data_IF_142876017121
#
_entry.id   IF_142876017121
#
_cell.length_a   1.000
_cell.length_b   1.000
_cell.length_c   1.000
_cell.angle_alpha   90.00
_cell.angle_beta   90.00
_cell.angle_gamma   90.00
#
_symmetry.space_group_name_H-M   'P 1'
#
loop_
_entity.id
_entity.type
_entity.pdbx_description
1 polymer ?
#
# COMPACT_ATOMS: atom_id res chain seq x y z
N UNK A 1 4.45 22.51 -74.22
CA UNK A 1 4.04 22.71 -73.18
C UNK A 1 4.95 21.47 -72.46
N UNK A 2 4.63 22.22 -71.12
CA UNK A 2 6.50 21.81 -70.21
C UNK A 2 5.66 21.56 -68.58
N UNK A 3 5.48 20.21 -68.73
CA UNK A 3 5.33 19.98 -67.11
C UNK A 3 6.17 19.66 -66.33
N UNK A 4 6.32 20.58 -65.18
CA UNK A 4 6.94 20.71 -63.83
C UNK A 4 6.43 19.81 -62.47
N UNK A 5 7.31 18.86 -62.58
CA UNK A 5 6.80 17.63 -61.89
C UNK A 5 7.74 18.34 -60.25
N UNK A 6 6.97 18.59 -59.36
CA UNK A 6 7.58 18.80 -57.85
C UNK A 6 7.44 17.58 -56.82
N UNK A 7 9.22 17.76 -56.33
CA UNK A 7 9.43 16.17 -55.75
C UNK A 7 9.21 16.99 -54.33
N UNK A 8 8.12 16.24 -53.69
CA UNK A 8 8.09 16.70 -51.94
C UNK A 8 9.05 15.60 -51.42
N UNK A 9 9.99 16.29 -50.67
CA UNK A 9 10.52 15.83 -50.02
C UNK A 9 10.33 15.33 -48.54
N UNK A 10 10.40 14.34 -48.37
CA UNK A 10 9.72 13.84 -46.91
C UNK A 10 10.80 13.88 -45.65
N UNK A 11 11.28 14.46 -45.04
CA UNK A 11 11.90 14.87 -43.94
C UNK A 11 11.58 13.85 -42.92
N UNK A 12 12.31 12.96 -42.95
CA UNK A 12 12.01 11.90 -41.36
C UNK A 12 12.74 12.78 -40.38
N UNK A 13 12.30 13.24 -39.49
CA UNK A 13 12.65 13.86 -37.85
C UNK A 13 12.80 12.35 -37.22
N UNK A 14 13.94 11.90 -37.07
CA UNK A 14 14.48 10.74 -35.78
C UNK A 14 14.90 11.67 -34.81
N UNK A 15 13.82 11.74 -33.90
CA UNK A 15 13.95 12.01 -32.41
C UNK A 15 14.66 11.04 -31.94
N UNK A 16 15.82 11.00 -31.72
CA UNK A 16 16.89 10.27 -30.63
C UNK A 16 16.32 10.88 -29.01
N UNK A 17 15.69 9.85 -28.45
CA UNK A 17 15.62 10.00 -27.34
C UNK A 17 16.89 9.80 -26.39
N UNK A 18 17.88 10.41 -26.03
CA UNK A 18 18.76 10.20 -25.37
C UNK A 18 18.24 10.34 -23.93
N UNK A 19 17.83 9.31 -23.50
CA UNK A 19 17.39 9.05 -21.79
C UNK A 19 18.50 9.43 -20.96
N UNK A 20 18.59 10.38 -20.39
CA UNK A 20 19.44 10.44 -19.59
C UNK A 20 19.04 10.06 -17.97
N UNK A 21 19.42 8.77 -17.44
CA UNK A 21 19.67 8.44 -16.50
C UNK A 21 20.23 9.47 -15.47
N UNK A 22 19.60 9.56 -14.94
CA UNK A 22 20.42 10.46 -13.93
C UNK A 22 20.59 10.00 -12.30
N UNK A 23 20.88 8.55 -12.64
CA UNK A 23 21.96 7.87 -11.54
C UNK A 23 22.90 8.45 -10.98
N UNK A 24 22.55 8.63 -9.81
CA UNK A 24 23.57 9.46 -8.77
C UNK A 24 24.48 7.74 -8.26
N UNK A 25 25.51 7.95 -8.79
CA UNK A 25 25.70 6.86 -8.19
C UNK A 25 26.42 6.90 -6.57
N UNK A 26 26.42 7.52 -5.96
CA UNK A 26 26.35 7.74 -4.26
C UNK A 26 25.12 7.01 -3.53
N UNK A 27 23.93 7.38 -4.10
CA UNK A 27 23.16 7.26 -3.66
C UNK A 27 22.75 5.78 -3.72
N UNK A 28 23.12 4.80 -4.83
CA UNK A 28 22.93 3.70 -4.99
C UNK A 28 23.71 2.74 -4.02
N UNK A 29 24.71 3.20 -3.84
CA UNK A 29 25.58 2.55 -2.94
C UNK A 29 25.30 2.39 -1.25
N UNK A 30 25.28 3.73 -1.05
CA UNK A 30 24.61 3.91 0.80
C UNK A 30 23.43 3.12 0.57
N UNK A 31 21.96 2.08 0.00
CA UNK A 31 20.66 1.80 0.23
C UNK A 31 21.20 0.39 -0.22
N UNK A 32 22.10 -0.39 -1.01
CA UNK A 32 22.26 -1.85 -1.22
C UNK A 32 22.23 -2.41 -0.10
N UNK A 33 21.97 -3.91 -0.16
CA UNK A 33 21.59 -4.56 1.32
C UNK A 33 22.90 -5.68 0.60
N UNK A 34 23.30 -6.39 1.68
CA UNK A 34 23.93 -7.32 1.43
C UNK A 34 23.31 -8.29 0.92
N UNK A 35 24.27 -9.23 -0.39
CA UNK A 35 23.84 -9.96 -1.43
C UNK A 35 23.50 -11.43 -0.70
N UNK A 36 24.20 -11.84 0.50
CA UNK A 36 23.44 -13.24 0.88
C UNK A 36 22.19 -12.57 1.07
N UNK A 37 21.87 -11.37 1.78
CA UNK A 37 20.29 -11.13 2.19
C UNK A 37 19.68 -11.41 1.16
N UNK A 38 20.13 -10.50 -0.05
CA UNK A 38 19.40 -10.33 -1.55
C UNK A 38 19.01 -11.98 -1.75
N UNK A 39 19.59 -12.85 -2.02
CA UNK A 39 19.74 -14.01 -2.46
C UNK A 39 18.75 -14.81 -1.71
N UNK A 40 18.83 -14.95 0.12
CA UNK A 40 17.70 -15.11 0.79
C UNK A 40 16.11 -14.77 0.43
N UNK A 41 16.25 -13.51 0.31
CA UNK A 41 14.78 -12.93 -0.05
C UNK A 41 14.13 -13.31 -1.56
N UNK A 42 14.70 -13.37 -2.37
CA UNK A 42 14.86 -14.13 -3.55
C UNK A 42 14.14 -15.43 -3.37
N UNK A 43 14.98 -16.34 -2.74
CA UNK A 43 14.51 -17.52 -2.72
C UNK A 43 13.39 -17.83 -1.84
N UNK A 44 12.98 -17.04 -0.42
CA UNK A 44 11.69 -16.70 0.37
C UNK A 44 10.81 -16.44 -0.48
N UNK A 45 11.25 -14.99 -1.32
CA UNK A 45 9.43 -15.08 -2.20
C UNK A 45 9.49 -16.42 -3.73
N UNK A 46 10.07 -16.40 -4.15
CA UNK A 46 10.22 -17.30 -4.60
C UNK A 46 8.91 -18.92 -4.34
N UNK A 47 9.71 -18.84 -3.03
CA UNK A 47 8.87 -20.18 -2.34
C UNK A 47 7.41 -19.42 -1.86
N UNK A 48 6.91 -18.81 -1.38
CA UNK A 48 6.08 -18.20 -1.13
C UNK A 48 4.78 -18.04 -2.14
N UNK A 49 5.40 -17.12 -3.76
CA UNK A 49 4.35 -17.45 -4.51
C UNK A 49 4.08 -18.22 -5.24
N UNK A 50 4.09 -19.84 -4.87
CA UNK A 50 3.21 -20.97 -5.17
C UNK A 50 2.14 -20.63 -4.64
N UNK A 51 2.78 -20.87 -2.97
CA UNK A 51 1.33 -20.67 -2.18
C UNK A 51 0.81 -20.03 -1.81
N UNK A 52 0.61 -18.66 -2.23
CA UNK A 52 -0.03 -17.92 -2.57
C UNK A 52 -1.26 -18.11 -3.86
N UNK A 53 -0.45 -18.08 -4.75
CA UNK A 53 -1.56 -18.39 -6.10
C UNK A 53 -2.37 -19.53 -5.91
N UNK A 54 -2.17 -20.83 -4.94
CA UNK A 54 -2.90 -21.64 -4.94
C UNK A 54 -4.18 -21.07 -3.69
N UNK A 55 -3.76 -20.32 -3.05
CA UNK A 55 -5.09 -19.53 -2.36
C UNK A 55 -6.19 -18.89 -3.18
N UNK A 56 -5.49 -18.63 -4.41
CA UNK A 56 -6.90 -17.59 -5.35
C UNK A 56 -7.90 -18.86 -5.55
N UNK A 57 -9.05 -18.53 -5.62
CA UNK A 57 -10.52 -18.98 -5.80
C UNK A 57 -11.09 -18.82 -7.43
N UNK A 58 -12.04 -19.93 -8.14
CA UNK A 58 -12.53 -19.81 -8.78
C UNK A 58 -12.74 -18.23 -9.78
N UNK A 59 -13.50 -17.53 -8.52
CA UNK A 59 -14.23 -16.31 -9.00
C UNK A 59 -13.14 -15.10 -8.68
N UNK A 60 -11.96 -15.31 -9.12
CA UNK A 60 -10.78 -14.63 -8.70
C UNK A 60 -10.15 -14.09 -7.31
N UNK A 61 -10.62 -14.55 -6.04
CA UNK A 61 -10.70 -13.80 -4.84
C UNK A 61 -9.45 -14.83 -4.37
N UNK A 62 -8.87 -14.25 -3.49
CA UNK A 62 -7.80 -14.92 -2.40
C UNK A 62 -8.27 -15.12 -1.59
N UNK A 63 -8.29 -16.53 -0.65
CA UNK A 63 -8.78 -17.12 0.47
C UNK A 63 -8.70 -16.09 1.70
N UNK A 64 -10.35 -15.96 1.72
CA UNK A 64 -10.11 -14.93 3.08
C UNK A 64 -11.44 -14.87 3.60
N UNK A 65 -12.21 -14.34 4.88
CA UNK A 65 -13.01 -14.28 4.98
C UNK A 65 -13.54 -13.48 4.62
N UNK A 66 -15.50 -13.35 4.26
CA UNK A 66 -15.66 -11.84 3.58
C UNK A 66 -15.62 -10.62 3.80
N UNK A 67 -15.69 -10.48 5.51
CA UNK A 67 -15.01 -9.23 5.80
C UNK A 67 -13.60 -8.76 6.04
N UNK A 68 -12.73 -9.56 5.05
CA UNK A 68 -11.53 -8.80 4.43
C UNK A 68 -11.36 -8.73 3.32
N UNK A 69 -12.69 -9.18 2.43
CA UNK A 69 -12.49 -8.78 1.23
C UNK A 69 -13.02 -7.47 0.53
N UNK A 70 -13.03 -6.89 -0.88
CA UNK A 70 -11.64 -7.38 -1.14
C UNK A 70 -10.30 -7.00 -1.22
N UNK A 71 -9.50 -6.54 0.52
CA UNK A 71 -8.64 -5.58 0.70
C UNK A 71 -7.48 -7.18 0.60
N UNK A 72 -7.67 -8.14 0.97
CA UNK A 72 -6.47 -9.49 0.90
C UNK A 72 -6.39 -9.81 -0.59
N UNK A 73 -7.45 -9.93 -1.18
CA UNK A 73 -7.16 -9.86 -2.66
C UNK A 73 -7.23 -9.07 -3.35
N UNK A 74 -6.67 -7.57 -2.84
CA UNK A 74 -6.17 -6.51 -3.68
C UNK A 74 -4.01 -6.29 -3.36
N UNK A 75 -4.16 -7.14 -1.69
CA UNK A 75 -2.37 -7.19 -1.30
C UNK A 75 -2.43 -8.72 -1.51
N UNK A 76 -2.95 -9.50 -2.19
CA UNK A 76 -2.39 -10.42 -2.98
C UNK A 76 -1.63 -10.42 -4.56
N UNK A 77 -2.69 -9.44 -4.88
CA UNK A 77 -2.62 -9.28 -6.26
C UNK A 77 -1.00 -8.15 -6.50
N UNK A 78 -1.11 -6.98 -5.26
CA UNK A 78 0.34 -6.11 -5.49
C UNK A 78 1.08 -6.97 -4.90
N UNK A 79 1.46 -8.20 -4.00
CA UNK A 79 2.39 -9.23 -3.83
C UNK A 79 3.07 -9.53 -5.16
N UNK A 80 2.15 -10.16 -5.82
CA UNK A 80 2.56 -10.45 -7.30
C UNK A 80 3.14 -9.32 -7.76
N UNK A 81 2.30 -8.15 -7.75
CA UNK A 81 3.42 -7.03 -8.90
C UNK A 81 4.26 -6.75 -8.26
N UNK A 82 4.65 -6.65 -6.89
CA UNK A 82 6.29 -6.37 -6.61
C UNK A 82 7.04 -7.25 -6.38
N UNK A 83 6.53 -8.53 -7.24
CA UNK A 83 7.84 -9.41 -7.33
C UNK A 83 7.65 -9.68 -8.85
N UNK A 84 7.05 -9.00 -9.56
CA UNK A 84 7.52 -8.55 -11.04
C UNK A 84 6.33 -9.14 -11.99
N UNK A 85 5.50 -9.94 -11.55
CA UNK A 85 4.79 -10.27 -12.25
C UNK A 85 3.75 -9.53 -12.69
N UNK A 86 3.02 -9.54 -14.34
CA UNK A 86 2.34 -8.62 -14.58
C UNK A 86 0.90 -8.94 -15.41
N UNK A 87 -0.40 -8.33 -15.22
CA UNK A 87 -1.32 -8.59 -15.69
C UNK A 87 -1.50 -8.99 -17.57
N UNK A 88 -1.88 -10.65 -17.26
CA UNK A 88 -1.88 -11.23 -18.62
C UNK A 88 -0.69 -11.85 -19.03
N UNK A 89 0.38 -11.48 -18.19
CA UNK A 89 2.06 -12.32 -18.76
C UNK A 89 2.64 -12.99 -18.03
N UNK A 90 3.18 -14.02 -18.09
CA UNK A 90 3.88 -15.02 -16.99
C UNK A 90 3.24 -16.10 -16.42
N UNK A 91 3.89 -16.56 -15.56
CA UNK A 91 2.90 -17.73 -14.36
C UNK A 91 1.83 -17.41 -13.80
N UNK A 92 2.09 -16.20 -14.08
CA UNK A 92 0.65 -15.48 -12.80
C UNK A 92 -0.26 -14.51 -13.52
N UNK A 93 -0.04 -13.94 -14.76
CA UNK A 93 -0.43 -13.05 -15.45
C UNK A 93 -1.93 -13.65 -14.99
N UNK A 94 -3.03 -14.46 -15.33
CA UNK A 94 -3.96 -14.55 -15.27
C UNK A 94 -4.74 -14.79 -13.86
N UNK A 95 -4.01 -15.12 -13.48
CA UNK A 95 -4.63 -14.76 -11.78
C UNK A 95 -4.66 -13.57 -11.49
N UNK A 96 -3.68 -12.37 -11.52
CA UNK A 96 -3.35 -11.18 -11.60
C UNK A 96 -4.67 -10.58 -12.87
N UNK A 97 -5.50 -11.06 -13.87
CA UNK A 97 -6.28 -10.52 -14.48
C UNK A 97 -7.71 -11.02 -13.93
N UNK A 98 -8.04 -12.02 -12.73
CA UNK A 98 -8.90 -13.08 -12.27
C UNK A 98 -9.02 -11.88 -11.13
N UNK A 99 -8.08 -11.89 -10.47
CA UNK A 99 -8.23 -10.72 -9.25
C UNK A 99 -8.74 -9.32 -9.54
N UNK A 100 -8.26 -8.62 -10.75
CA UNK A 100 -8.72 -7.54 -10.86
C UNK A 100 -9.87 -7.50 -11.58
N UNK A 101 -10.40 -8.63 -12.20
CA UNK A 101 -11.93 -8.52 -12.21
C UNK A 101 -12.98 -8.79 -11.27
N UNK A 102 -12.30 -9.69 -10.28
CA UNK A 102 -12.46 -9.85 -8.74
C UNK A 102 -12.79 -8.53 -8.34
N UNK A 103 -11.94 -7.63 -7.99
CA UNK A 103 -11.79 -6.40 -7.30
C UNK A 103 -12.99 -5.55 -7.83
N UNK A 104 -12.85 -5.11 -9.39
CA UNK A 104 -14.40 -4.54 -9.70
C UNK A 104 -15.68 -5.06 -10.08
N UNK A 105 -15.48 -6.08 -9.18
CA UNK A 105 -16.89 -6.82 -9.48
C UNK A 105 -17.58 -6.70 -7.70
N UNK A 106 -16.61 -6.23 -7.32
CA UNK A 106 -16.88 -5.99 -5.50
C UNK A 106 -17.33 -4.14 -4.99
N UNK A 107 -17.36 -4.05 -6.54
CA UNK A 107 -17.29 -2.15 -6.31
C UNK A 107 -18.80 -2.01 -6.36
N UNK A 108 -19.36 -1.09 -5.74
CA UNK A 108 -21.20 -0.56 -5.53
C UNK A 108 -21.57 0.63 -6.45
N UNK A 109 -22.87 0.95 -6.16
CA UNK A 109 -23.09 1.98 -7.01
C UNK A 109 -22.67 3.68 -6.70
N UNK A 110 -22.37 3.31 -4.97
CA UNK A 110 -21.70 4.51 -4.05
C UNK A 110 -20.20 4.60 -4.74
N UNK A 111 -19.90 3.86 -5.44
CA UNK A 111 -18.04 4.00 -5.45
C UNK A 111 -17.24 2.66 -4.56
N UNK A 112 -17.67 2.47 -3.54
CA UNK A 112 -16.97 1.68 -2.31
C UNK A 112 -16.71 0.33 -3.02
N UNK A 113 -15.89 -0.29 -2.84
CA UNK A 113 -15.14 -1.47 -2.50
C UNK A 113 -15.37 -1.99 -1.26
N UNK A 114 -16.54 -2.93 -1.31
CA UNK A 114 -16.97 -3.79 0.24
C UNK A 114 -17.77 -5.12 -0.69
N UNK A 115 -17.27 -6.25 -0.05
CA UNK A 115 -18.10 -7.39 -0.12
C UNK A 115 -19.41 -7.34 1.43
N UNK A 116 -19.06 -7.00 2.25
CA UNK A 116 -19.93 -6.92 3.08
C UNK A 116 -19.83 -5.57 3.84
N UNK A 117 -21.28 -4.97 3.96
CA UNK A 117 -21.78 -3.17 4.33
C UNK A 117 -22.03 -3.65 6.24
N UNK A 118 -21.89 -2.67 6.66
CA UNK A 118 -22.59 -2.92 8.48
C UNK A 118 -23.55 -2.33 7.93
N UNK A 119 -24.75 -3.97 8.43
CA UNK A 119 -25.95 -4.02 8.76
C UNK A 119 -26.33 -2.33 9.77
N UNK A 120 -28.09 -2.16 9.16
CA UNK A 120 -28.72 -1.19 10.26
C UNK A 120 -28.59 -1.37 11.94
N UNK A 121 -28.79 -2.72 11.88
CA UNK A 121 -29.09 -3.33 13.00
C UNK A 121 -27.65 -3.27 13.74
N UNK A 122 -26.35 -3.19 13.42
CA UNK A 122 -25.21 -3.23 14.19
C UNK A 122 -24.09 -2.18 12.69
N UNK A 123 -24.57 -1.05 13.30
CA UNK A 123 -24.02 0.17 12.41
C UNK A 123 -22.54 0.15 12.59
N UNK A 124 -21.66 -0.18 13.92
CA UNK A 124 -20.37 -0.22 14.40
C UNK A 124 -20.03 -1.41 14.32
N UNK A 125 -20.08 -2.37 14.04
CA UNK A 125 -19.49 -3.73 13.90
C UNK A 125 -18.45 -3.79 12.96
N UNK A 126 -18.01 -5.12 12.58
CA UNK A 126 -16.79 -5.50 12.41
C UNK A 126 -16.85 -4.98 10.53
N UNK A 127 -17.75 -5.16 9.60
CA UNK A 127 -17.91 -4.41 8.37
C UNK A 127 -17.61 -2.63 8.47
N UNK A 128 -18.05 -2.04 9.52
CA UNK A 128 -17.65 -0.76 9.31
C UNK A 128 -16.53 -0.57 9.64
N UNK A 129 -16.04 -1.62 10.26
CA UNK A 129 -14.16 -1.05 10.72
C UNK A 129 -13.41 -1.48 9.11
N UNK A 130 -14.04 -2.47 8.69
CA UNK A 130 -12.70 -2.84 7.65
C UNK A 130 -13.10 -2.23 7.05
N UNK A 131 -14.53 -1.87 6.15
CA UNK A 131 -14.97 -0.72 4.93
C UNK A 131 -14.35 -0.51 4.48
N UNK A 132 -13.50 0.88 5.29
CA UNK A 132 -12.07 2.03 4.50
C UNK A 132 -11.11 1.42 4.13
N UNK A 133 -10.78 0.09 5.14
CA UNK A 133 -9.41 -0.87 4.46
C UNK A 133 -9.74 -1.29 3.10
N UNK A 134 -10.67 -1.92 3.03
CA UNK A 134 -11.12 -2.75 1.80
C UNK A 134 -11.59 -1.94 0.92
N UNK A 135 -11.78 -0.75 1.01
CA UNK A 135 -11.63 -0.26 -0.64
C UNK A 135 -10.50 0.44 -0.92
N UNK A 136 -9.66 0.94 0.13
CA UNK A 136 -8.76 2.09 -0.12
C UNK A 136 -7.45 1.23 -0.53
N UNK A 137 -7.45 -0.21 0.37
CA UNK A 137 -6.55 -1.26 -1.27
C UNK A 137 -7.12 -1.81 -1.80
N UNK A 138 -8.16 -1.87 -2.37
CA UNK A 138 -8.88 -2.23 -3.57
C UNK A 138 -8.46 -1.87 -5.03
N UNK A 139 -8.82 -0.13 -4.07
CA UNK A 139 -8.50 1.13 -5.24
C UNK A 139 -7.06 1.19 -5.69
N UNK A 140 -6.28 1.18 -4.07
CA UNK A 140 -5.12 1.61 -4.68
C UNK A 140 -4.61 0.19 -5.95
N UNK A 141 -5.12 -1.05 -5.42
CA UNK A 141 -4.35 -2.30 -6.52
C UNK A 141 -4.97 -1.96 -7.93
N UNK A 142 -6.29 -1.43 -7.96
CA UNK A 142 -6.69 -1.40 -9.34
C UNK A 142 -5.98 0.31 -10.06
N UNK A 143 -5.34 1.14 -9.23
CA UNK A 143 -4.44 1.97 -9.65
C UNK A 143 -3.20 1.89 -9.53
N UNK A 144 -2.73 0.78 -9.35
CA UNK A 144 -1.61 0.25 -9.53
C UNK A 144 -1.37 -1.03 -11.03
N UNK A 145 -2.55 -1.45 -11.00
CA UNK A 145 -2.32 -2.05 -12.34
C UNK A 145 -3.07 -1.62 -13.27
N UNK A 146 -3.51 -0.17 -13.28
CA UNK A 146 -3.63 0.96 -14.89
C UNK A 146 -2.81 0.97 -15.43
N UNK A 147 -2.71 1.07 -16.83
CA UNK A 147 -2.04 0.75 -17.89
C UNK A 147 -1.15 -0.58 -18.03
N UNK A 148 -1.49 -1.37 -17.32
CA UNK A 148 -0.74 -2.44 -17.50
C UNK A 148 -2.05 -3.92 -18.30
N UNK A 149 -3.04 -3.13 -18.42
CA UNK A 149 -3.92 -4.15 -18.97
C UNK A 149 -4.78 -3.33 -20.59
N UNK A 150 -5.49 -3.64 -21.47
CA UNK A 150 -5.82 -3.04 -22.48
C UNK A 150 -7.48 -2.88 -22.86
N UNK A 151 -7.92 -2.97 -23.62
CA UNK A 151 -9.46 -2.98 -24.19
C UNK A 151 -10.72 -2.59 -22.96
N UNK A 152 -11.27 -3.82 -22.73
CA UNK A 152 -12.71 -3.68 -22.29
C UNK A 152 -12.27 -3.37 -20.55
N UNK A 153 -11.40 -4.16 -20.39
CA UNK A 153 -10.82 -4.33 -18.35
C UNK A 153 -10.19 -2.95 -18.30
N UNK A 154 -9.23 -2.02 -19.10
CA UNK A 154 -8.75 -0.80 -18.67
C UNK A 154 -9.36 0.38 -18.88
N UNK A 155 -11.09 0.36 -19.47
CA UNK A 155 -11.99 0.67 -19.42
C UNK A 155 -13.12 0.87 -18.27
N UNK A 156 -13.31 -0.70 -18.03
CA UNK A 156 -13.60 -0.38 -16.41
C UNK A 156 -13.13 -0.11 -15.37
N UNK A 157 -11.63 -0.33 -15.48
CA UNK A 157 -10.65 0.25 -14.31
C UNK A 157 -10.65 1.96 -14.26
N UNK A 158 -10.58 2.41 -15.46
CA UNK A 158 -10.57 3.74 -15.31
C UNK A 158 -12.04 4.22 -14.57
N UNK A 159 -12.82 3.62 -15.08
CA UNK A 159 -14.54 4.34 -14.45
C UNK A 159 -14.65 3.64 -12.64
N UNK A 160 -14.09 2.59 -12.53
CA UNK A 160 -14.02 1.69 -10.40
C UNK A 160 -13.09 2.96 -10.60
N UNK A 161 -11.95 3.34 -10.81
CA UNK A 161 -10.96 4.67 -9.88
C UNK A 161 -11.74 5.50 -9.87
N UNK A 162 -12.26 6.17 -10.78
CA UNK A 162 -12.98 7.85 -10.59
C UNK A 162 -14.27 7.04 -9.85
N UNK A 163 -14.83 6.58 -9.82
CA UNK A 163 -16.20 6.30 -8.56
C UNK A 163 -15.24 6.13 -7.28
N UNK A 164 -14.48 5.61 -7.47
CA UNK A 164 -13.96 5.02 -5.81
C UNK A 164 -13.13 6.60 -5.89
N UNK A 165 -12.61 7.50 -6.44
CA UNK A 165 -11.76 8.77 -5.94
C UNK A 165 -13.00 9.55 -5.21
N UNK A 166 -14.04 9.92 -6.08
CA UNK A 166 -15.44 10.40 -5.33
C UNK A 166 -15.93 10.03 -4.15
N UNK A 167 -15.89 8.71 -4.40
CA UNK A 167 -16.25 8.17 -2.83
C UNK A 167 -15.35 8.48 -1.78
N UNK A 168 -14.17 8.42 -1.75
CA UNK A 168 -12.88 8.44 -0.99
C UNK A 168 -13.18 9.73 -0.79
N UNK A 169 -13.11 10.97 -1.62
CA UNK A 169 -13.30 12.37 -1.23
C UNK A 169 -14.30 12.71 -0.25
N UNK A 170 -15.56 11.92 -0.86
CA UNK A 170 -16.88 12.40 -0.16
C UNK A 170 -16.65 11.96 1.39
N UNK A 171 -15.98 11.31 1.51
CA UNK A 171 -15.65 10.73 3.21
C UNK A 171 -14.88 11.04 3.81
N UNK A 172 -13.95 11.72 3.24
CA UNK A 172 -12.76 12.84 2.99
C UNK A 172 -13.30 14.33 4.54
N UNK A 173 -14.57 14.33 3.15
CA UNK A 173 -14.75 16.08 3.73
C UNK A 173 -16.27 15.84 4.28
N UNK A 174 -16.46 14.81 4.81
CA UNK A 174 -17.61 14.68 5.49
C UNK A 174 -17.31 15.02 7.20
N UNK A 175 -18.37 16.00 7.40
CA UNK A 175 -18.38 16.69 8.40
C UNK A 175 -17.63 15.57 9.67
N UNK A 176 -16.54 16.39 10.16
CA UNK A 176 -15.97 15.94 11.50
C UNK A 176 -16.65 16.05 12.85
N UNK A 177 -17.08 15.24 13.97
CA UNK A 177 -17.41 15.93 15.37
C UNK A 177 -16.25 16.75 15.77
N UNK A 178 -15.14 16.54 15.50
CA UNK A 178 -13.79 17.47 15.84
C UNK A 178 -13.14 17.99 15.01
N UNK A 179 -12.60 19.13 15.04
CA UNK A 179 -11.98 19.66 14.11
C UNK A 179 -10.23 18.52 14.07
N UNK A 180 -9.94 18.62 14.80
CA UNK A 180 -8.32 17.85 14.94
C UNK A 180 -8.73 16.67 14.01
N UNK A 181 -9.87 15.81 13.59
CA UNK A 181 -10.22 15.18 12.99
C UNK A 181 -10.73 15.28 11.48
N UNK A 182 -10.68 16.67 11.12
CA UNK A 182 -11.02 17.03 9.63
C UNK A 182 -9.41 16.57 8.71
N UNK A 183 -9.88 15.88 7.67
CA UNK A 183 -8.89 15.67 6.29
C UNK A 183 -8.61 14.14 6.13
N UNK A 184 -8.93 13.24 7.76
CA UNK A 184 -8.68 12.54 7.48
C UNK A 184 -10.04 11.33 7.50
N UNK A 185 -9.36 9.96 7.28
CA UNK A 185 -10.61 8.82 7.80
C UNK A 185 -10.80 8.28 8.33
N UNK A 186 -11.68 7.64 8.65
CA UNK A 186 -12.00 6.17 9.83
C UNK A 186 -12.75 5.02 9.14
N UNK A 187 -13.72 4.70 10.08
CA UNK A 187 -14.82 3.61 9.43
C UNK A 187 -16.18 4.11 8.74
N UNK A 188 -16.94 3.47 8.13
CA UNK A 188 -17.83 3.36 7.01
C UNK A 188 -18.90 4.25 8.49
N UNK A 189 -18.75 4.27 9.61
CA UNK A 189 -19.98 4.53 10.89
C UNK A 189 -19.15 4.76 11.37
N UNK A 190 -19.54 6.60 11.89
CA UNK A 190 -18.81 7.36 13.40
C UNK A 190 -19.07 5.92 14.44
N UNK A 191 -17.95 5.67 14.99
CA UNK A 191 -17.76 5.26 15.84
C UNK A 191 -16.86 5.72 17.12
N UNK A 192 -17.02 5.31 18.14
CA UNK A 192 -16.12 6.12 19.68
C UNK A 192 -16.17 8.25 19.19
N UNK A 193 -14.90 8.35 19.38
CA UNK A 193 -14.90 9.48 19.87
C UNK A 193 -13.92 10.27 18.82
N UNK A 194 -13.72 9.45 17.75
CA UNK A 194 -12.79 9.64 16.74
C UNK A 194 -13.49 9.73 15.34
N UNK A 195 -13.66 10.71 14.32
CA UNK A 195 -13.80 10.01 13.26
C UNK A 195 -12.71 10.24 11.85
N UNK A 196 -11.33 10.33 12.23
CA UNK A 196 -9.77 10.28 11.25
C UNK A 196 -9.38 9.01 12.48
N UNK A 197 -8.42 8.18 11.53
CA UNK A 197 -7.48 7.44 12.46
C UNK A 197 -6.35 7.64 11.25
N UNK A 198 -5.09 7.14 11.54
CA UNK A 198 -3.85 7.04 10.52
C UNK A 198 -3.69 6.17 9.59
N UNK A 199 -3.84 4.90 10.50
CA UNK A 199 -4.07 3.66 9.46
C UNK A 199 -4.99 3.90 8.62
N UNK A 200 -6.10 4.32 8.00
CA UNK A 200 -7.12 4.36 7.29
C UNK A 200 -6.53 5.23 6.61
N UNK A 201 -6.46 6.84 7.20
CA UNK A 201 -5.39 7.60 6.51
C UNK A 201 -4.40 7.66 5.79
N UNK A 202 -3.42 6.49 6.23
CA UNK A 202 -2.13 6.51 5.09
C UNK A 202 -2.80 5.30 3.86
N UNK A 203 -3.79 4.31 4.53
CA UNK A 203 -4.15 3.55 2.45
C UNK A 203 -4.78 4.07 2.10
N UNK A 204 -5.75 5.42 2.31
CA UNK A 204 -6.36 6.57 1.45
C UNK A 204 -5.00 7.46 0.65
N UNK A 205 -4.23 7.91 1.46
CA UNK A 205 -3.07 8.87 0.72
C UNK A 205 -2.55 7.81 -0.36
N UNK A 206 -2.46 6.49 -0.23
CA UNK A 206 -1.63 5.74 -0.88
C UNK A 206 -2.29 5.63 -2.03
N UNK A 207 -3.54 5.62 -1.94
CA UNK A 207 -4.61 5.07 -3.00
C UNK A 207 -4.66 6.36 -4.15
N UNK A 208 -4.63 7.76 -3.36
CA UNK A 208 -4.66 8.56 -4.25
C UNK A 208 -3.49 9.26 -4.55
N UNK A 209 -2.26 8.86 -3.84
CA UNK A 209 -1.14 8.69 -4.66
C UNK A 209 -0.77 7.94 -5.78
N UNK A 210 -1.36 6.69 -6.02
CA UNK A 210 -1.26 6.02 -7.05
C UNK A 210 -2.45 6.65 -8.12
N UNK A 211 -3.43 6.61 -7.73
CA UNK A 211 -4.27 6.97 -8.75
C UNK A 211 -3.33 8.42 -9.41
N UNK A 212 -2.81 9.52 -9.05
CA UNK A 212 -2.45 10.42 -9.21
C UNK A 212 -1.10 9.93 -10.09
N UNK A 213 -0.18 9.05 -9.81
CA UNK A 213 0.44 8.40 -10.50
C UNK A 213 0.14 7.58 -12.24
N UNK A 214 -0.88 7.25 -12.05
CA UNK A 214 -1.71 6.75 -12.97
C UNK A 214 -2.19 7.47 -14.13
N UNK A 215 -2.08 8.64 -13.61
CA UNK A 215 -2.60 10.28 -14.47
C UNK A 215 -4.10 10.66 -14.08
N UNK A 216 -5.33 10.20 -13.32
CA UNK A 216 -6.39 10.81 -12.54
C UNK A 216 -6.10 11.82 -12.26
N UNK A 217 -7.29 12.84 -11.91
CA UNK A 217 -7.23 13.68 -11.71
C UNK A 217 -7.55 13.92 -9.62
N UNK A 218 -5.80 14.06 -9.86
CA UNK A 218 -6.30 14.23 -7.96
C UNK A 218 -5.99 15.32 -7.38
N UNK A 219 -6.42 16.46 -7.04
CA UNK A 219 -6.01 17.85 -6.87
C UNK A 219 -5.24 17.83 -5.33
N UNK A 220 -4.30 18.48 -5.96
CA UNK A 220 -3.26 18.91 -4.28
C UNK A 220 -3.78 18.89 -3.09
N UNK A 221 -4.71 19.71 -2.76
CA UNK A 221 -5.57 19.92 -1.93
C UNK A 221 -6.17 19.02 -1.36
N UNK A 222 -6.66 17.86 -1.53
CA UNK A 222 -7.04 16.58 -1.13
C UNK A 222 -5.98 15.94 -0.65
N UNK A 223 -4.75 15.58 -0.60
CA UNK A 223 -3.33 15.34 -0.24
C UNK A 223 -3.09 16.14 1.02
N UNK A 224 -2.85 17.46 0.65
CA UNK A 224 -2.89 18.71 1.63
C UNK A 224 -3.40 18.66 2.63
N UNK A 225 -4.92 18.07 2.67
CA UNK A 225 -5.78 17.87 3.91
C UNK A 225 -5.62 17.10 5.14
N UNK A 226 -5.22 16.11 3.65
CA UNK A 226 -5.15 14.77 4.97
C UNK A 226 -3.37 14.26 5.35
N UNK A 227 -2.41 15.31 4.71
CA UNK A 227 -1.16 15.53 5.24
C UNK A 227 -1.12 16.09 6.37
N UNK A 228 -2.08 17.27 6.16
CA UNK A 228 -2.58 18.01 7.93
C UNK A 228 -3.09 17.07 8.93
N UNK A 229 -3.98 16.06 8.54
CA UNK A 229 -4.41 15.25 9.62
C UNK A 229 -3.27 14.72 10.20
N UNK A 230 -2.39 14.01 9.35
CA UNK A 230 -1.34 13.00 9.49
C UNK A 230 0.00 13.63 10.48
N UNK A 231 0.34 15.29 10.28
CA UNK A 231 0.58 15.89 11.02
C UNK A 231 0.30 15.99 12.58
N UNK A 232 -1.17 16.05 12.38
CA UNK A 232 -2.07 16.26 13.88
C UNK A 232 -1.69 14.68 14.35
N UNK A 233 -1.32 13.91 14.38
CA UNK A 233 -1.11 12.65 14.47
C UNK A 233 0.45 12.26 15.28
N UNK A 234 1.28 13.27 14.47
CA UNK A 234 2.35 13.01 15.41
C UNK A 234 2.60 13.96 17.08
N UNK A 235 2.93 12.96 17.94
CA UNK A 235 3.42 13.36 19.16
C UNK A 235 4.84 13.96 19.54
N UNK A 236 5.08 15.25 19.65
CA UNK A 236 6.34 15.34 19.83
C UNK A 236 6.75 14.56 21.38
N UNK A 237 6.13 14.69 22.34
CA UNK A 237 6.33 13.74 23.36
C UNK A 237 7.17 12.46 23.53
N UNK A 238 6.51 12.00 22.59
CA UNK A 238 7.04 10.50 22.11
C UNK A 238 8.20 10.47 20.50
N UNK A 239 7.98 11.74 19.77
CA UNK A 239 9.04 11.60 18.89
C UNK A 239 8.27 11.02 17.78
N UNK A 240 7.11 10.45 17.80
CA UNK A 240 6.20 9.85 16.62
C UNK A 240 5.02 9.89 16.54
N UNK A 241 4.25 9.09 15.72
CA UNK A 241 3.23 8.73 15.21
C UNK A 241 1.92 7.76 15.79
N UNK A 242 1.12 8.59 16.69
CA UNK A 242 0.15 8.02 16.89
C UNK A 242 -1.03 7.56 16.31
N UNK A 243 -2.15 6.36 16.34
CA UNK A 243 -3.29 6.11 15.46
C UNK A 243 -3.91 7.29 15.60
N UNK A 244 -4.21 8.23 16.80
CA UNK A 244 -5.33 9.43 16.73
C UNK A 244 -4.49 10.69 16.75
N UNK A 245 -5.60 11.92 16.43
CA UNK A 245 -4.89 13.01 16.46
C UNK A 245 -4.79 13.44 17.91
N UNK A 246 -5.83 13.41 18.68
CA UNK A 246 -6.64 13.52 19.76
C UNK A 246 -6.66 11.95 21.04
N UNK A 247 -6.81 12.21 22.06
CA UNK A 247 -7.13 11.11 23.13
C UNK A 247 -5.87 10.46 23.73
N UNK A 248 -6.23 9.71 24.21
CA UNK A 248 -4.95 8.59 24.66
C UNK A 248 -4.09 8.22 23.21
N UNK A 249 -2.66 8.62 23.45
CA UNK A 249 -1.56 8.71 22.50
C UNK A 249 -0.49 7.76 22.70
N UNK A 250 -0.91 6.55 22.13
CA UNK A 250 -0.16 5.04 22.22
C UNK A 250 0.96 4.94 20.89
N UNK A 251 1.94 4.94 20.80
CA UNK A 251 2.60 4.73 19.43
C UNK A 251 2.66 3.26 19.27
N UNK A 252 2.96 2.93 17.92
CA UNK A 252 2.88 1.46 17.47
C UNK A 252 4.03 1.91 16.11
N UNK A 253 4.62 0.79 15.80
CA UNK A 253 5.51 0.77 14.84
C UNK A 253 5.03 0.95 13.66
N UNK A 254 3.95 0.25 13.21
CA UNK A 254 3.40 0.81 12.28
C UNK A 254 2.36 2.05 11.86
N UNK A 255 2.62 2.97 13.18
CA UNK A 255 1.86 3.86 13.19
C UNK A 255 3.05 4.48 12.93
N UNK A 256 4.42 4.71 13.25
CA UNK A 256 5.51 5.24 13.22
C UNK A 256 5.58 5.06 11.19
N UNK A 257 5.78 4.06 11.28
CA UNK A 257 5.87 3.58 9.77
C UNK A 257 4.88 4.50 8.71
N UNK A 258 3.39 4.29 8.86
CA UNK A 258 2.82 4.92 8.30
C UNK A 258 2.74 6.43 8.52
N UNK A 259 2.96 7.28 8.98
CA UNK A 259 3.28 8.54 9.20
C UNK A 259 4.66 8.90 8.33
N UNK A 260 5.49 8.28 8.80
CA UNK A 260 6.45 8.47 7.78
C UNK A 260 6.41 8.74 6.02
N UNK A 261 5.40 7.11 5.83
CA UNK A 261 5.49 7.18 4.40
C UNK A 261 4.19 8.17 4.03
N UNK A 262 3.06 8.31 5.08
CA UNK A 262 2.07 8.82 3.91
C UNK A 262 3.02 10.86 4.44
N UNK A 263 3.91 11.05 4.79
CA UNK A 263 4.99 12.28 4.50
C UNK A 263 5.51 12.70 3.42
N UNK A 264 6.11 11.14 2.84
CA UNK A 264 6.81 10.88 1.74
C UNK A 264 6.50 10.93 0.42
N UNK A 265 5.03 10.22 0.64
CA UNK A 265 4.12 10.73 -0.82
C UNK A 265 3.22 12.21 -0.78
N UNK A 266 3.36 12.48 0.36
CA UNK A 266 3.07 14.55 -0.24
C UNK A 266 4.45 15.01 -0.48
N UNK A 267 5.27 14.86 -0.55
CA UNK A 267 7.08 15.11 -0.69
C UNK A 267 7.40 15.94 0.56
N UNK A 268 6.70 15.29 1.80
CA UNK A 268 7.20 16.47 3.08
C UNK A 268 8.32 15.14 4.20
N UNK A 269 9.01 14.38 3.35
CA UNK A 269 9.80 13.40 3.89
C UNK A 269 11.49 13.92 4.48
N UNK A 270 11.62 15.14 4.48
CA UNK A 270 13.32 15.65 4.86
C UNK A 270 12.25 16.62 5.75
N UNK A 271 10.88 16.34 6.78
CA UNK A 271 10.93 17.04 8.17
C UNK A 271 11.20 16.59 9.38
N UNK A 272 11.62 17.42 10.04
CA UNK A 272 11.97 16.99 11.85
C UNK A 272 10.64 15.46 12.29
N UNK A 273 9.60 15.57 11.57
CA UNK A 273 8.64 14.78 11.96
C UNK A 273 9.43 13.18 11.76
N UNK A 274 9.37 13.78 10.36
CA UNK A 274 9.71 12.12 9.91
C UNK A 274 11.43 11.43 10.38
N UNK A 275 11.96 12.23 10.24
CA UNK A 275 13.28 12.02 10.87
C UNK A 275 13.12 11.41 12.54
N UNK A 276 12.72 11.78 13.56
CA UNK A 276 12.15 11.69 14.89
C UNK A 276 11.28 10.39 14.34
N UNK A 277 10.68 10.01 14.20
CA UNK A 277 9.65 9.22 13.98
C UNK A 277 10.64 7.63 13.19
N UNK A 278 11.74 7.92 12.86
CA UNK A 278 12.58 7.04 12.09
C UNK A 278 13.69 6.79 13.51
N UNK A 279 14.31 7.63 13.70
CA UNK A 279 14.89 7.27 14.87
C UNK A 279 13.95 6.55 16.31
N UNK A 280 12.69 6.80 16.62
CA UNK A 280 12.16 6.09 17.31
C UNK A 280 11.99 4.82 17.19
N UNK A 281 11.50 4.36 15.65
CA UNK A 281 11.15 3.31 14.94
C UNK A 281 12.00 2.34 15.10
N UNK A 282 13.87 2.92 14.71
CA UNK A 282 14.59 1.94 14.56
C UNK A 282 15.68 1.28 15.83
N UNK A 283 14.56 1.80 17.02
CA UNK A 283 15.11 1.50 18.10
C UNK A 283 13.83 0.70 18.81
N UNK A 284 12.97 0.31 17.73
CA UNK A 284 11.89 -0.85 18.26
C UNK A 284 12.14 -2.28 18.05
N UNK A 285 12.04 -3.56 18.63
CA UNK A 285 12.67 -4.66 17.78
C UNK A 285 11.75 -4.99 17.28
N UNK A 286 12.58 -5.98 16.28
CA UNK A 286 11.56 -6.20 15.18
C UNK A 286 12.32 -7.84 15.21
N UNK A 287 13.05 -8.48 16.49
CA UNK A 287 13.48 -9.38 15.97
C UNK A 287 12.50 -10.77 16.91
N UNK A 288 11.73 -10.72 17.40
CA UNK A 288 10.62 -11.18 17.96
C UNK A 288 9.67 -11.72 16.72
N UNK A 289 9.51 -12.32 16.36
CA UNK A 289 8.00 -13.02 15.40
C UNK A 289 7.34 -12.81 15.84
N UNK A 290 5.81 -12.00 15.74
CA UNK A 290 4.78 -12.52 15.83
C UNK A 290 4.35 -12.18 17.13
N UNK A 291 4.96 -10.89 18.20
CA UNK A 291 5.16 -10.19 18.73
C UNK A 291 4.64 -8.70 18.80
N UNK A 292 3.49 -8.16 19.29
CA UNK A 292 3.16 -6.79 20.01
C UNK A 292 3.53 -6.21 20.99
N UNK A 293 4.19 -5.07 20.42
CA UNK A 293 5.31 -4.65 21.68
C UNK A 293 3.85 -3.44 22.34
N UNK A 294 3.11 -3.46 22.00
CA UNK A 294 1.89 -2.67 22.69
C UNK A 294 0.58 -2.72 22.05
N UNK A 295 -0.54 -3.09 22.59
CA UNK A 295 -2.11 -3.26 22.28
C UNK A 295 -2.07 -3.67 21.05
N UNK A 296 -2.48 -2.85 20.43
CA UNK A 296 -3.16 -3.52 19.00
C UNK A 296 -1.30 -3.26 17.54
N UNK A 297 -0.39 -3.58 18.44
CA UNK A 297 1.04 -3.58 17.36
C UNK A 297 0.76 -4.48 16.99
N UNK A 298 0.16 -4.77 15.83
CA UNK A 298 0.36 -6.03 14.76
C UNK A 298 1.56 -6.40 13.77
N UNK A 299 3.03 -7.32 13.99
CA UNK A 299 3.61 -7.81 13.65
C UNK A 299 4.34 -7.51 11.99
N UNK A 300 2.93 -8.56 11.51
CA UNK A 300 3.01 -8.13 9.77
C UNK A 300 2.55 -7.36 8.99
N UNK A 301 1.74 -6.35 9.69
CA UNK A 301 1.40 -4.61 9.10
C UNK A 301 2.55 -3.77 9.89
N UNK A 302 3.22 -4.33 10.86
CA UNK A 302 4.05 -2.90 11.34
C UNK A 302 5.41 -3.24 10.94
N UNK A 303 5.88 -4.58 10.32
CA UNK A 303 6.75 -5.09 9.65
C UNK A 303 6.81 -4.04 7.89
N UNK A 304 5.64 -4.24 7.15
CA UNK A 304 5.18 -3.73 6.21
C UNK A 304 5.24 -2.02 6.24
N UNK A 305 4.78 -1.53 6.99
CA UNK A 305 5.26 0.01 7.13
C UNK A 305 6.43 0.33 7.58
N UNK A 306 7.36 -0.63 8.54
CA UNK A 306 8.54 -0.12 9.05
C UNK A 306 9.06 0.04 7.55
N UNK A 307 9.20 -1.92 6.94
CA UNK A 307 10.32 -1.80 5.97
C UNK A 307 10.09 -0.70 5.06
N UNK A 308 8.42 -0.18 4.16
CA UNK A 308 8.55 0.89 3.11
C UNK A 308 8.81 2.06 3.87
N UNK A 309 8.81 2.51 4.90
CA UNK A 309 8.60 3.68 5.71
C UNK A 309 10.80 3.96 5.50
N UNK A 310 11.60 2.72 5.95
CA UNK A 310 12.70 3.20 5.80
C UNK A 310 13.06 3.24 4.67
N UNK A 311 12.76 2.39 3.46
CA UNK A 311 13.28 1.97 2.23
C UNK A 311 12.71 3.64 1.63
N UNK A 312 11.94 4.57 1.78
CA UNK A 312 11.73 5.83 1.71
C UNK A 312 12.87 6.67 1.78
N UNK A 313 13.10 6.59 3.08
CA UNK A 313 14.38 7.40 3.83
C UNK A 313 15.45 6.76 3.32
N UNK A 314 15.27 5.82 3.08
CA UNK A 314 17.29 5.50 2.33
C UNK A 314 18.06 5.61 4.16
N UNK A 315 19.37 5.22 3.36
CA UNK A 315 20.85 5.11 4.41
C UNK A 315 20.65 4.49 5.73
N UNK A 316 20.99 4.84 7.08
CA UNK A 316 20.80 4.51 7.95
C UNK A 316 20.20 3.68 8.42
N UNK A 317 19.16 4.24 8.42
CA UNK A 317 17.61 3.66 8.94
C UNK A 317 17.34 2.35 8.50
N UNK A 318 17.16 2.91 6.83
CA UNK A 318 16.99 1.11 6.15
C UNK A 318 18.07 0.35 6.09
N UNK A 319 19.92 0.52 6.59
CA UNK A 319 20.52 -0.16 6.47
C UNK A 319 20.50 -1.30 7.80
N UNK A 320 19.70 -0.44 8.64
CA UNK A 320 19.95 -1.28 10.49
C UNK A 320 18.73 -1.39 10.46
N UNK A 321 17.44 -1.69 9.77
CA UNK A 321 16.21 -2.09 10.35
C UNK A 321 15.87 -2.87 8.98
N UNK A 322 15.82 -3.20 7.69
CA UNK A 322 15.46 -3.59 7.02
C UNK A 322 16.04 -5.08 7.06
N UNK A 323 17.30 -5.27 7.48
CA UNK A 323 17.59 -6.78 7.45
C UNK A 323 17.79 -7.07 8.61
N UNK A 324 17.13 -6.85 9.61
CA UNK A 324 16.64 -7.12 10.74
C UNK A 324 15.18 -7.75 10.67
N UNK A 325 14.16 -7.09 10.02
CA UNK A 325 12.88 -7.27 9.59
C UNK A 325 12.97 -8.25 8.70
N UNK A 326 13.92 -8.69 7.68
CA UNK A 326 14.21 -9.78 6.14
C UNK A 326 14.28 -10.77 7.13
N UNK A 327 15.68 -10.81 8.08
CA UNK A 327 15.67 -11.99 8.21
C UNK A 327 15.34 -12.91 9.46
N UNK A 328 13.97 -11.69 10.11
CA UNK A 328 13.08 -12.36 11.57
C UNK A 328 11.96 -12.97 10.24
N UNK A 329 11.47 -12.38 9.16
CA UNK A 329 10.35 -12.62 8.73
C UNK A 329 10.99 -14.24 7.84
N UNK A 330 11.64 -14.34 7.11
CA UNK A 330 12.79 -15.51 6.33
C UNK A 330 13.17 -16.94 7.42
N UNK A 331 13.83 -16.31 8.55
CA UNK A 331 13.79 -17.39 10.01
C UNK A 331 12.44 -17.93 10.23
N UNK A 332 11.36 -17.14 9.71
CA UNK A 332 9.95 -17.90 10.39
C UNK A 332 9.16 -18.19 9.01
N UNK A 333 9.06 -18.55 8.22
CA UNK A 333 8.99 -18.89 6.56
C UNK A 333 8.69 -20.45 6.79
N UNK A 334 6.87 -20.74 6.69
CA UNK A 334 6.43 -22.27 6.85
C UNK A 334 7.69 -22.90 5.33
N UNK A 335 7.53 -24.43 5.55
CA UNK A 335 7.81 -25.15 4.82
C UNK A 335 7.06 -25.32 3.57
N UNK A 336 6.06 -24.45 3.55
CA UNK A 336 5.01 -24.65 2.06
C UNK A 336 5.21 -23.35 1.93
N UNK A 337 5.55 -22.29 2.21
CA UNK A 337 6.32 -21.00 1.37
C UNK A 337 5.66 -19.91 2.32
N UNK A 338 4.32 -20.16 2.97
CA UNK A 338 3.60 -18.96 3.73
C UNK A 338 3.97 -18.47 5.24
N UNK A 339 3.62 -17.53 5.91
CA UNK A 339 3.78 -16.99 7.17
C UNK A 339 2.32 -17.44 7.85
N UNK A 340 2.58 -18.17 8.83
CA UNK A 340 1.39 -18.23 9.45
C UNK A 340 0.97 -16.47 10.12
N UNK A 341 -0.06 -16.07 10.61
CA UNK A 341 -0.70 -14.88 11.67
C UNK A 341 -0.52 -14.66 13.14
N UNK A 342 -0.33 -13.71 13.82
CA UNK A 342 0.16 -13.55 14.96
C UNK A 342 -0.99 -14.68 15.89
N UNK A 343 0.00 -15.15 16.70
CA UNK A 343 -1.54 -16.10 17.82
C UNK A 343 -2.22 -15.24 18.61
N UNK A 344 -1.83 -13.81 18.91
CA UNK A 344 -2.55 -13.25 19.88
C UNK A 344 -3.05 -11.90 19.28
N UNK A 345 -3.08 -11.89 18.11
CA UNK A 345 -3.11 -10.39 17.41
C UNK A 345 -4.61 -10.63 17.03
N UNK A 346 -5.28 -9.42 16.18
CA UNK A 346 -6.36 -9.33 15.64
C UNK A 346 -5.84 -10.04 13.50
N UNK A 347 -4.89 -10.24 13.64
CA UNK A 347 -4.77 -11.20 12.16
C UNK A 347 -4.95 -12.58 11.60
N UNK A 348 -5.39 -13.07 12.88
CA UNK A 348 -5.73 -14.46 12.79
C UNK A 348 -7.19 -14.41 11.79
N UNK A 349 -7.83 -13.67 11.92
CA UNK A 349 -9.23 -12.90 11.28
C UNK A 349 -9.00 -13.08 9.98
N UNK A 350 -7.54 -12.96 9.46
CA UNK A 350 -7.86 -12.57 7.83
C UNK A 350 -7.31 -13.86 7.22
N UNK A 351 -6.32 -14.79 8.02
CA UNK A 351 -5.80 -15.70 7.68
C UNK A 351 -4.41 -15.60 7.19
N UNK A 352 -4.08 -16.83 6.28
CA UNK A 352 -2.65 -16.83 6.28
C UNK A 352 -1.95 -16.02 4.90
N UNK A 353 -3.58 -16.13 4.02
CA UNK A 353 -3.22 -15.30 2.72
C UNK A 353 -2.74 -13.40 2.85
N UNK A 354 -3.40 -12.95 3.67
CA UNK A 354 -3.24 -11.88 4.19
C UNK A 354 -1.72 -11.61 4.87
N UNK A 355 -1.19 -12.34 5.84
CA UNK A 355 0.25 -12.21 6.13
C UNK A 355 0.99 -12.37 5.52
N UNK A 356 0.77 -13.61 4.37
CA UNK A 356 1.61 -13.86 3.47
C UNK A 356 2.08 -13.23 2.16
N UNK A 357 0.90 -12.49 1.94
CA UNK A 357 0.70 -10.95 1.17
C UNK A 357 1.66 -9.84 1.52
N UNK A 358 1.20 -9.59 2.77
CA UNK A 358 2.49 -8.28 3.24
C UNK A 358 3.64 -9.16 3.67
N UNK A 359 3.86 -9.90 3.63
CA UNK A 359 5.45 -10.41 3.86
C UNK A 359 6.22 -10.21 2.87
N UNK A 360 5.56 -10.58 1.52
CA UNK A 360 5.71 -10.28 0.08
C UNK A 360 6.25 -9.16 -0.12
N UNK A 361 5.14 -8.62 0.36
CA UNK A 361 5.33 -7.20 0.20
C UNK A 361 6.70 -6.26 0.79
N UNK A 362 6.76 -6.82 1.76
CA UNK A 362 7.59 -6.03 2.80
C UNK A 362 8.95 -6.49 2.63
N UNK A 363 9.11 -7.86 1.91
CA UNK A 363 10.63 -8.66 1.08
C UNK A 363 10.79 -7.55 -0.18
N UNK A 364 10.06 -7.65 -0.76
CA UNK A 364 10.20 -7.10 -2.38
C UNK A 364 10.18 -5.50 -2.68
N UNK A 365 10.11 -4.76 -1.48
CA UNK A 365 9.88 -2.94 -1.20
C UNK A 365 11.22 -2.18 -2.15
N UNK A 366 12.35 -3.37 -1.87
CA UNK A 366 13.56 -2.86 -2.44
C UNK A 366 13.90 -3.31 -4.38
N UNK A 367 13.00 -3.69 -4.60
CA UNK A 367 12.69 -4.43 -6.18
C UNK A 367 12.07 -3.19 -6.67
N UNK A 368 11.51 -2.69 -6.20
CA UNK A 368 10.83 -0.65 -6.83
C UNK A 368 9.95 -1.11 -8.04
N UNK A 369 9.08 -2.50 -7.95
CA UNK A 369 8.04 -2.54 -9.13
C UNK A 369 6.93 -2.23 -8.99
N UNK A 370 6.66 -1.48 -7.72
CA UNK A 370 5.05 -0.90 -7.36
C UNK A 370 5.28 0.58 -7.55
N UNK A 371 4.83 1.08 -8.48
CA UNK A 371 5.30 2.62 -8.77
C UNK A 371 4.91 3.46 -7.56
N UNK A 372 3.73 3.32 -6.43
CA UNK A 372 3.84 3.75 -5.53
C UNK A 372 4.94 3.49 -4.22
N UNK A 373 5.45 2.75 -4.12
CA UNK A 373 6.71 2.67 -3.26
C UNK A 373 8.18 2.80 -4.24
N UNK A 374 8.18 3.33 -5.76
CA UNK A 374 9.40 4.32 -5.72
C UNK A 374 9.36 5.42 -5.17
N UNK A 375 11.19 5.23 -5.08
CA UNK A 375 11.45 6.63 -4.40
C UNK A 375 11.39 8.22 -5.38
#
# INVERSE_FOLDING_TARGET
MVYHGSRLALILATVSMVGLAWAHPEASRRDAIDPALADAVDDGVERALPWLARQQQPDGSFDAPDLGQPAITGLAALALLAAGHLPGDGPHGDRLNAAIDYLLATQRDSGIFAVVLPASSEPHGPPSRAGNYNHAIAALTLAECYGMTDGARARRMARAIEAALAFTRQEQVRAKRRTPDDGGWRYLRRAFNHDADLAVTAWQLMFYRSAQNAGFDVPAQWIDEALDYVARCYDAGTGTFTYTSHGRRQPTRAMAGAGILALSFGGRHGTDMADNAARWMTRQPFDQYGESLVGDDRYHYSAFYAATAVHHLGGEPWQSLFPEIAGTLLANQQRDGSWPPEAGGGDHLFGNAYTTALTVLTLTVHYDMLPILQR
#
